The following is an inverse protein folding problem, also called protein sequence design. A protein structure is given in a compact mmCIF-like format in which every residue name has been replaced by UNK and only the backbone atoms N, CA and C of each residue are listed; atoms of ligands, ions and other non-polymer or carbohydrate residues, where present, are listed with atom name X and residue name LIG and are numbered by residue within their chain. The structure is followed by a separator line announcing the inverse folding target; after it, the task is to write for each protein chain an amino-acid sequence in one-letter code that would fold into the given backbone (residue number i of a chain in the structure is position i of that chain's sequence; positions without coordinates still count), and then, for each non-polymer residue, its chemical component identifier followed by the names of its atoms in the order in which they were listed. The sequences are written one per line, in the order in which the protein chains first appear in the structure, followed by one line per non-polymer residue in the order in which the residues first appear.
data_IF_131346292218
#
_entry.id   IF_131346292218
#
_cell.length_a   1.000
_cell.length_b   1.000
_cell.length_c   1.000
_cell.angle_alpha   90.00
_cell.angle_beta   90.00
_cell.angle_gamma   90.00
#
_symmetry.space_group_name_H-M   'P 1'
#
loop_
_entity.id
_entity.type
_entity.pdbx_description
1 polymer ?
#
# COMPACT_ATOMS: atom_id res chain seq x y z
N UNK A 1 -32.25 8.10 -14.14
CA UNK A 1 -31.23 9.09 -13.67
C UNK A 1 -30.62 9.38 -12.42
N UNK A 2 -31.56 9.81 -11.60
CA UNK A 2 -31.14 10.00 -9.59
C UNK A 2 -30.25 9.22 -9.39
N UNK A 3 -30.53 7.57 -9.73
CA UNK A 3 -29.97 6.61 -8.98
C UNK A 3 -28.64 6.56 -9.58
N UNK A 4 -27.80 6.66 -10.79
CA UNK A 4 -27.04 6.31 -11.57
C UNK A 4 -26.28 7.84 -10.79
N UNK A 5 -26.57 8.84 -10.53
CA UNK A 5 -26.48 10.20 -10.51
C UNK A 5 -25.69 9.92 -8.83
N UNK A 6 -26.52 9.15 -8.06
CA UNK A 6 -25.97 9.18 -6.74
C UNK A 6 -25.04 8.06 -6.43
N UNK A 7 -24.72 6.65 -7.52
CA UNK A 7 -24.19 5.60 -7.54
C UNK A 7 -23.02 6.47 -7.93
N UNK A 8 -22.51 7.07 -8.84
CA UNK A 8 -21.46 8.17 -9.32
C UNK A 8 -21.05 8.74 -8.47
N UNK A 9 -21.56 9.71 -7.73
CA UNK A 9 -21.49 10.96 -6.47
C UNK A 9 -20.31 10.02 -5.34
N UNK A 10 -21.36 8.57 -4.62
CA UNK A 10 -20.53 7.16 -4.19
C UNK A 10 -19.31 7.11 -4.91
N UNK A 11 -19.14 6.58 -5.81
CA UNK A 11 -17.94 6.23 -6.83
C UNK A 11 -16.78 6.67 -6.59
N UNK A 12 -17.06 8.48 -6.80
CA UNK A 12 -16.30 9.05 -6.67
C UNK A 12 -15.49 9.32 -5.33
N UNK A 13 -16.33 9.71 -4.26
CA UNK A 13 -16.21 9.63 -2.85
C UNK A 13 -15.36 8.71 -2.04
N UNK A 14 -15.33 7.38 -2.97
CA UNK A 14 -14.72 6.38 -2.68
C UNK A 14 -12.98 6.77 -3.17
N UNK A 15 -13.22 7.36 -4.10
CA UNK A 15 -10.96 7.50 -4.71
C UNK A 15 -10.45 8.20 -3.44
N UNK A 16 -9.65 7.66 -3.95
CA UNK A 16 -7.81 8.73 -3.43
C UNK A 16 -8.03 9.91 -3.75
N UNK A 17 -6.99 10.50 -3.89
CA UNK A 17 -6.01 11.93 -4.11
C UNK A 17 -6.54 11.26 -6.12
N UNK A 18 -7.10 12.44 -6.71
CA UNK A 18 -6.84 11.67 -8.59
C UNK A 18 -5.40 11.99 -9.04
N UNK A 19 -4.46 12.64 -8.37
CA UNK A 19 -3.05 13.04 -9.08
C UNK A 19 -2.28 11.92 -8.35
N UNK A 20 -2.72 10.98 -7.30
CA UNK A 20 -1.75 10.23 -7.14
C UNK A 20 -2.00 8.70 -7.64
N UNK A 21 -3.22 8.51 -8.52
CA UNK A 21 -3.78 7.02 -8.25
C UNK A 21 -2.93 6.69 -10.05
N UNK A 22 -2.60 5.65 -10.15
CA UNK A 22 -2.24 5.35 -11.01
C UNK A 22 -3.66 4.97 -12.24
N UNK A 23 -3.13 5.15 -13.35
CA UNK A 23 -4.21 5.33 -14.48
C UNK A 23 -4.90 3.77 -14.70
N UNK A 24 -4.21 3.10 -14.46
CA UNK A 24 -4.51 1.16 -14.56
C UNK A 24 -5.51 1.47 -13.37
N UNK A 25 -5.11 1.63 -12.32
CA UNK A 25 -6.44 1.80 -11.00
C UNK A 25 -7.17 2.69 -11.19
N UNK A 26 -7.43 3.86 -11.66
CA UNK A 26 -8.79 4.24 -12.06
C UNK A 26 -9.74 3.83 -12.97
N UNK A 27 -8.76 2.83 -13.96
CA UNK A 27 -9.69 2.29 -15.28
C UNK A 27 -9.96 1.20 -15.29
N UNK A 28 -9.40 0.34 -14.08
CA UNK A 28 -9.75 -1.48 -13.08
C UNK A 28 -9.66 -1.69 -12.14
N UNK A 29 -9.37 -1.60 -11.40
CA UNK A 29 -8.56 -1.61 -10.11
C UNK A 29 -9.81 -0.69 -9.19
N UNK A 30 -10.34 -0.14 -9.50
CA UNK A 30 -10.74 1.14 -8.85
C UNK A 30 -12.52 0.80 -8.85
N UNK A 31 -13.01 0.69 -10.53
CA UNK A 31 -14.38 0.44 -10.62
C UNK A 31 -14.92 -1.14 -10.86
N UNK A 32 -13.97 -2.47 -10.48
CA UNK A 32 -14.38 -3.42 -10.35
C UNK A 32 -14.14 -3.80 -8.25
N UNK A 33 -13.28 -3.00 -7.91
CA UNK A 33 -13.23 -2.82 -7.05
C UNK A 33 -14.79 -2.07 -5.95
N UNK A 34 -14.83 -1.20 -6.61
CA UNK A 34 -15.67 -0.47 -6.33
C UNK A 34 -17.44 -1.60 -6.00
N UNK A 35 -17.92 -2.68 -7.31
CA UNK A 35 -18.10 -3.46 -7.40
C UNK A 35 -18.02 -4.17 -5.89
N UNK A 36 -17.27 -4.82 -5.75
CA UNK A 36 -16.88 -5.57 -4.54
C UNK A 36 -17.28 -4.56 -3.55
N UNK A 37 -17.16 -3.91 -3.53
CA UNK A 37 -17.49 -2.65 -2.23
C UNK A 37 -18.83 -2.74 -2.09
N UNK A 38 -19.60 -2.48 -2.75
CA UNK A 38 -20.69 -2.54 -2.70
C UNK A 38 -21.41 -3.87 -2.48
N UNK A 39 -20.84 -5.15 -2.78
CA UNK A 39 -21.21 -6.46 -2.57
C UNK A 39 -20.85 -6.50 -0.93
N UNK A 40 -19.79 -6.16 -0.64
CA UNK A 40 -19.23 -6.32 0.33
C UNK A 40 -20.38 -5.66 1.86
N UNK A 41 -20.72 -4.27 1.30
CA UNK A 41 -21.71 -3.82 1.74
C UNK A 41 -23.39 -4.41 2.44
N UNK A 42 -23.68 -4.90 0.94
CA UNK A 42 -25.05 -5.05 0.88
C UNK A 42 -24.84 -6.81 1.78
N UNK A 43 -23.22 -7.50 2.13
CA UNK A 43 -23.28 -8.84 2.68
C UNK A 43 -23.00 -8.43 4.04
N UNK A 44 -23.12 -7.50 4.41
CA UNK A 44 -22.30 -6.94 6.18
C UNK A 44 -21.01 -7.35 6.13
N UNK A 45 -20.42 -7.25 5.31
CA UNK A 45 -18.74 -8.04 5.31
C UNK A 45 -17.73 -6.31 6.15
N UNK A 46 -17.22 -6.32 6.75
CA UNK A 46 -15.75 -6.05 6.87
C UNK A 46 -15.05 -5.42 5.96
N UNK A 47 -14.19 -4.25 5.96
CA UNK A 47 -12.93 -4.12 4.96
C UNK A 47 -11.90 -4.96 5.67
N UNK A 48 -11.56 -5.51 6.96
CA UNK A 48 -10.91 -6.71 7.08
C UNK A 48 -11.11 -7.99 6.36
N UNK A 49 -12.26 -8.46 6.48
CA UNK A 49 -12.52 -10.10 6.24
C UNK A 49 -12.18 -9.63 4.19
N UNK A 50 -12.66 -8.44 3.85
CA UNK A 50 -12.17 -8.54 2.19
C UNK A 50 -10.71 -8.60 2.25
N UNK A 51 -9.95 -7.84 2.97
CA UNK A 51 -8.18 -7.87 2.75
C UNK A 51 -7.62 -9.03 3.23
N UNK A 52 -8.58 -9.75 4.45
CA UNK A 52 -7.93 -11.72 4.42
C UNK A 52 -8.62 -12.28 3.45
N UNK A 53 -9.42 -12.24 2.51
CA UNK A 53 -9.68 -12.74 1.25
C UNK A 53 -8.74 -12.49 0.26
N UNK A 54 -8.03 -11.22 -0.03
CA UNK A 54 -7.32 -10.59 -0.55
C UNK A 54 -5.90 -11.44 -0.27
N UNK A 55 -5.24 -11.51 1.14
CA UNK A 55 -4.59 -12.41 1.22
C UNK A 55 -4.37 -13.72 0.87
N UNK A 56 -5.23 -14.73 1.58
CA UNK A 56 -5.76 -16.21 0.91
C UNK A 56 -5.52 -16.13 -0.71
N UNK A 57 -6.28 -14.91 -1.71
CA UNK A 57 -5.91 -15.52 -3.21
C UNK A 57 -4.10 -14.82 -3.48
N UNK A 58 -3.82 -13.78 -3.11
CA UNK A 58 -2.41 -13.80 -3.28
C UNK A 58 -1.06 -14.65 -2.65
N UNK A 59 -1.52 -15.23 -1.90
CA UNK A 59 -1.16 -16.43 -1.30
C UNK A 59 -1.14 -17.68 -2.14
N UNK A 60 -2.50 -18.23 -2.57
CA UNK A 60 -2.69 -19.18 -3.64
C UNK A 60 -2.00 -18.93 -5.34
N UNK A 61 -2.29 -17.58 -5.35
CA UNK A 61 -1.28 -17.02 -6.81
C UNK A 61 0.13 -17.81 -6.56
N UNK A 62 1.08 -17.21 -5.26
CA UNK A 62 1.82 -17.86 -5.35
C UNK A 62 2.41 -19.26 -5.27
N UNK A 63 1.39 -19.93 -4.77
CA UNK A 63 1.60 -21.92 -4.66
C UNK A 63 1.31 -22.37 -6.02
N UNK A 64 0.46 -21.74 -6.87
CA UNK A 64 0.33 -21.89 -8.65
C UNK A 64 1.71 -21.69 -8.96
N UNK A 65 2.52 -20.61 -8.92
CA UNK A 65 3.60 -20.56 -9.12
C UNK A 65 4.50 -21.72 -9.28
N UNK A 66 3.93 -22.60 -8.50
CA UNK A 66 5.32 -23.30 -8.03
C UNK A 66 5.06 -24.44 -9.09
N UNK A 67 4.20 -24.89 -9.72
CA UNK A 67 4.08 -25.99 -10.70
C UNK A 67 4.95 -25.44 -11.95
N UNK A 68 5.48 -26.38 -12.78
CA UNK A 68 6.03 -25.76 -14.12
C UNK A 68 4.74 -26.15 -15.23
N UNK A 69 3.71 -25.62 -15.08
CA UNK A 69 1.98 -25.67 -15.65
C UNK A 69 1.71 -24.01 -15.88
N UNK A 70 1.74 -23.43 -17.56
CA UNK A 70 1.00 -22.77 -17.73
C UNK A 70 0.00 -22.19 -17.49
N UNK A 71 -0.94 -23.09 -17.56
CA UNK A 71 -2.43 -23.03 -16.61
C UNK A 71 -2.37 -22.61 -15.65
N UNK A 72 -1.66 -23.32 -14.52
CA UNK A 72 -1.64 -23.27 -13.24
C UNK A 72 -0.96 -21.81 -12.85
N UNK A 73 -0.11 -21.20 -13.89
CA UNK A 73 0.85 -20.00 -13.55
C UNK A 73 -0.34 -19.28 -14.10
N UNK A 74 -1.49 -19.38 -15.25
CA UNK A 74 -2.54 -18.42 -15.37
C UNK A 74 -3.77 -18.31 -14.49
N UNK A 75 -3.51 -19.38 -14.03
CA UNK A 75 -4.62 -19.23 -12.85
C UNK A 75 -4.13 -18.41 -11.47
N UNK A 76 -2.99 -18.64 -11.04
CA UNK A 76 -2.36 -18.11 -10.53
C UNK A 76 -2.21 -16.26 -10.36
N UNK A 77 -1.93 -16.28 -11.71
CA UNK A 77 -2.07 -14.68 -11.99
C UNK A 77 -3.02 -13.92 -12.06
N UNK A 78 -4.26 -14.36 -12.35
CA UNK A 78 -5.54 -13.84 -12.31
C UNK A 78 -6.30 -14.17 -10.66
N UNK A 79 -5.90 -14.87 -10.32
CA UNK A 79 -5.63 -14.85 -8.43
C UNK A 79 -4.83 -14.13 -8.06
N UNK A 80 -3.62 -13.31 -8.47
CA UNK A 80 -3.05 -12.37 -8.04
C UNK A 80 -3.79 -10.87 -8.41
N UNK A 81 -4.24 -10.72 -9.46
CA UNK A 81 -5.28 -9.49 -10.05
C UNK A 81 -6.70 -9.66 -9.05
N UNK A 82 -7.34 -10.90 -8.67
CA UNK A 82 -8.42 -10.55 -7.94
C UNK A 82 -8.02 -10.25 -5.88
N UNK A 83 -6.46 -10.39 -5.78
CA UNK A 83 -6.14 -10.21 -4.87
C UNK A 83 -5.87 -8.57 -4.48
N UNK A 84 -5.52 -8.06 -5.36
CA UNK A 84 -5.18 -6.49 -6.23
C UNK A 84 -6.91 -5.82 -6.41
N UNK A 85 -7.25 -6.09 -6.42
CA UNK A 85 -9.02 -5.82 -6.41
C UNK A 85 -9.66 -5.86 -5.13
N UNK A 86 -9.17 -7.32 -4.57
CA UNK A 86 -9.96 -6.76 -2.92
C UNK A 86 -8.90 -5.72 -2.29
N UNK A 87 -7.91 -5.97 -2.45
CA UNK A 87 -7.24 -4.58 -1.90
C UNK A 87 -8.09 -2.47 -2.14
N UNK A 88 -7.97 -3.00 -3.78
CA UNK A 88 -9.29 -1.44 -3.64
C UNK A 88 -10.24 -1.90 -3.19
N UNK A 89 -10.89 -2.68 -3.11
CA UNK A 89 -12.37 -3.24 -2.54
C UNK A 89 -12.41 -2.89 -0.75
N UNK A 90 -11.20 -3.05 -0.37
CA UNK A 90 -11.85 -2.94 0.80
C UNK A 90 -11.31 -1.27 1.39
N UNK A 91 -10.54 -0.54 0.80
CA UNK A 91 -10.09 0.86 1.33
C UNK A 91 -10.99 1.03 0.95
N UNK A 92 -11.91 1.07 -0.34
CA UNK A 92 -13.27 1.81 -0.66
C UNK A 92 -14.11 1.21 0.09
N UNK A 93 -14.48 0.40 0.80
CA UNK A 93 -15.69 -0.23 1.54
C UNK A 93 -15.45 0.58 3.14
N UNK A 94 -14.30 0.40 3.21
CA UNK A 94 -13.83 1.43 4.80
C UNK A 94 -14.28 3.03 4.64
N UNK A 95 -13.75 3.61 3.31
CA UNK A 95 -14.39 4.51 3.20
C UNK A 95 -15.98 5.01 3.22
N UNK A 96 -16.65 3.64 2.32
CA UNK A 96 -18.27 4.05 2.57
C UNK A 96 -18.80 4.03 3.86
N UNK A 97 -18.56 3.32 4.84
CA UNK A 97 -18.86 2.84 5.69
C UNK A 97 -18.07 3.19 6.95
N UNK A 98 -17.48 4.46 6.38
CA UNK A 98 -16.38 4.95 7.92
C UNK A 98 -15.67 4.12 8.99
N UNK A 99 -15.67 2.58 8.76
CA UNK A 99 -15.03 1.90 9.37
C UNK A 99 -13.84 1.57 9.19
N UNK A 100 -12.84 2.30 10.06
CA UNK A 100 -11.78 2.51 9.94
C UNK A 100 -10.99 1.73 11.30
N UNK A 101 -9.78 0.87 11.02
CA UNK A 101 -9.27 -0.29 12.08
C UNK A 101 -7.88 0.12 12.01
N UNK A 102 -7.39 0.06 13.04
CA UNK A 102 -5.65 0.14 13.84
C UNK A 102 -5.43 -1.22 13.22
N UNK A 103 -5.84 -2.24 13.03
CA UNK A 103 -6.16 -3.84 12.27
C UNK A 103 -6.13 -3.47 10.93
N UNK A 104 -6.80 -3.06 10.28
CA UNK A 104 -7.30 -2.84 9.01
C UNK A 104 -6.22 -2.37 8.28
N UNK A 105 -5.40 -1.24 8.42
CA UNK A 105 -4.20 -0.31 8.17
C UNK A 105 -3.01 -1.38 8.27
N UNK A 106 -3.11 -2.04 9.06
CA UNK A 106 -1.95 -3.17 9.23
C UNK A 106 -1.84 -3.87 8.06
N UNK A 107 -3.03 -4.63 8.50
CA UNK A 107 -3.56 -5.58 7.05
C UNK A 107 -3.34 -5.31 5.75
N UNK A 108 -3.71 -3.87 5.12
CA UNK A 108 -3.55 -3.40 4.20
C UNK A 108 -2.10 -3.15 4.10
N UNK A 109 -1.44 -2.67 4.82
CA UNK A 109 0.12 -2.42 4.43
C UNK A 109 1.04 -3.63 4.19
N UNK A 110 0.78 -4.81 4.97
CA UNK A 110 1.04 -6.08 4.81
C UNK A 110 0.92 -6.78 3.87
N UNK A 111 -0.35 -6.93 3.02
CA UNK A 111 -1.36 -7.49 2.21
C UNK A 111 -0.18 -7.78 0.68
N UNK A 112 0.22 -7.00 0.16
CA UNK A 112 0.86 -6.90 -0.62
C UNK A 112 2.60 -7.30 -0.79
N UNK A 113 2.87 -7.21 0.48
CA UNK A 113 4.20 -7.86 1.09
C UNK A 113 4.12 -9.53 1.35
N UNK A 114 2.95 -10.04 1.72
CA UNK A 114 2.56 -11.18 2.11
C UNK A 114 2.33 -12.56 0.42
N UNK A 115 1.66 -11.27 -0.38
CA UNK A 115 1.24 -11.54 -1.98
C UNK A 115 3.05 -12.18 -2.22
N UNK A 116 4.08 -11.42 -2.39
CA UNK A 116 5.09 -11.48 -3.06
C UNK A 116 6.11 -12.59 -2.11
N UNK A 117 6.13 -12.57 -1.35
CA UNK A 117 6.42 -13.21 -0.43
C UNK A 117 6.47 -14.61 -0.65
N UNK A 118 5.12 -14.58 -0.91
CA UNK A 118 4.48 -16.21 -1.51
C UNK A 118 5.05 -16.69 -2.88
N UNK A 119 4.85 -15.42 -3.64
CA UNK A 119 5.31 -15.88 -4.95
C UNK A 119 6.84 -16.13 -5.26
N UNK A 120 7.50 -15.10 -3.98
CA UNK A 120 9.30 -15.42 -4.01
C UNK A 120 9.87 -16.55 -3.81
N UNK A 121 8.84 -17.09 -3.01
CA UNK A 121 9.21 -18.10 -2.39
C UNK A 121 9.21 -19.45 -3.53
N UNK A 122 7.88 -19.41 -3.82
CA UNK A 122 7.26 -20.77 -4.64
C UNK A 122 8.22 -20.50 -5.88
N UNK A 123 8.29 -19.81 -6.62
CA UNK A 123 9.42 -19.36 -7.41
C UNK A 123 10.71 -19.96 -7.31
N UNK A 124 11.08 -19.64 -6.43
CA UNK A 124 13.04 -20.05 -5.60
C UNK A 124 13.26 -21.45 -5.61
N UNK A 125 11.25 -22.05 -4.58
CA UNK A 125 11.53 -23.98 -4.90
C UNK A 125 11.42 -24.14 -6.09
N UNK A 126 10.77 -23.64 -7.20
CA UNK A 126 10.29 -24.42 -8.31
C UNK A 126 12.00 -24.41 -8.84
N UNK A 127 12.73 -23.20 -8.62
CA UNK A 127 13.92 -23.51 -9.62
C UNK A 127 15.32 -24.00 -9.03
N UNK A 128 14.81 -24.30 -7.82
CA UNK A 128 15.97 -24.68 -6.47
C UNK A 128 16.69 -26.13 -7.40
N UNK A 129 15.72 -26.99 -8.06
CA UNK A 129 16.77 -28.16 -8.78
C UNK A 129 18.11 -28.09 -9.68
N UNK A 130 17.64 -26.62 -10.71
CA UNK A 130 18.11 -26.47 -11.74
C UNK A 130 19.69 -25.38 -11.28
N UNK A 131 19.38 -24.58 -10.60
CA UNK A 131 20.21 -23.37 -9.60
C UNK A 131 20.69 -23.59 -8.39
N UNK A 132 20.25 -24.63 -7.66
CA UNK A 132 20.44 -24.79 -6.35
C UNK A 132 20.29 -23.56 -5.57
N UNK A 133 21.45 -23.64 -4.64
CA UNK A 133 21.60 -22.21 -3.82
C UNK A 133 21.88 -20.76 -4.21
N UNK A 134 22.31 -21.17 -5.44
CA UNK A 134 21.99 -19.44 -6.10
C UNK A 134 20.57 -18.96 -6.44
N UNK A 135 19.46 -19.69 -6.40
CA UNK A 135 18.53 -19.02 -7.03
C UNK A 135 17.82 -18.56 -5.22
N UNK A 136 18.37 -18.50 -4.31
CA UNK A 136 17.98 -17.69 -3.19
C UNK A 136 18.48 -16.43 -2.84
N UNK A 137 19.85 -16.35 -3.71
CA UNK A 137 20.48 -15.01 -4.32
C UNK A 137 19.86 -14.45 -5.10
N UNK A 138 19.05 -14.83 -6.04
CA UNK A 138 18.48 -13.88 -7.20
C UNK A 138 16.98 -13.31 -6.33
N UNK A 139 16.55 -14.53 -5.31
CA UNK A 139 15.35 -14.04 -4.54
C UNK A 139 15.12 -13.13 -3.80
N UNK A 140 16.06 -13.38 -3.27
CA UNK A 140 16.62 -11.96 -1.93
C UNK A 140 17.13 -11.10 -2.43
N UNK A 141 17.63 -10.56 -3.83
CA UNK A 141 18.04 -9.62 -4.34
C UNK A 141 16.59 -8.71 -4.65
N UNK A 142 16.01 -9.81 -5.60
CA UNK A 142 14.50 -9.00 -5.85
C UNK A 142 13.74 -9.10 -5.10
N UNK A 143 13.83 -9.61 -3.96
CA UNK A 143 12.57 -9.34 -2.77
C UNK A 143 13.01 -7.90 -2.01
N UNK A 144 14.88 -7.45 -1.69
CA UNK A 144 14.84 -6.74 -1.59
C UNK A 144 14.60 -4.93 -2.28
N UNK A 145 14.88 -5.26 -3.43
CA UNK A 145 14.83 -4.27 -4.38
C UNK A 145 13.59 -4.54 -4.70
N UNK A 146 12.76 -5.11 -4.66
CA UNK A 146 11.10 -4.71 -4.89
C UNK A 146 10.52 -3.92 -3.25
N UNK A 147 10.89 -4.27 -1.82
CA UNK A 147 10.95 -3.71 -1.20
C UNK A 147 11.16 -2.37 -0.66
N UNK A 148 12.35 -1.94 -1.18
CA UNK A 148 12.84 -0.43 -1.24
C UNK A 148 12.49 0.03 -2.82
N UNK A 149 11.66 -0.25 -3.66
CA UNK A 149 10.47 0.50 -4.81
C UNK A 149 9.79 1.13 -4.41
N UNK A 150 9.27 -0.43 -4.19
CA UNK A 150 8.13 -0.10 -2.96
C UNK A 150 7.72 1.58 -1.59
N UNK A 151 8.62 1.07 -0.86
CA UNK A 151 9.16 2.35 -0.15
C UNK A 151 9.49 3.52 -0.65
N UNK A 152 10.11 3.77 -1.77
CA UNK A 152 10.32 4.78 -2.44
C UNK A 152 8.83 5.39 -3.06
N UNK A 153 8.40 4.29 -3.96
CA UNK A 153 7.48 5.13 -4.56
C UNK A 153 6.11 5.64 -3.63
N UNK A 154 5.69 5.37 -2.35
CA UNK A 154 5.02 5.14 -1.30
C UNK A 154 5.52 6.68 -0.73
N UNK A 155 6.58 6.96 -0.85
CA UNK A 155 7.74 8.11 -0.04
C UNK A 155 7.29 9.29 -0.96
N UNK A 156 7.45 9.45 -2.25
CA UNK A 156 7.39 10.41 -3.21
C UNK A 156 5.50 10.48 -3.42
N UNK A 157 4.90 9.69 -3.36
CA UNK A 157 3.68 9.80 -3.45
C UNK A 157 3.30 10.70 -1.85
N UNK A 158 3.49 10.40 -0.83
CA UNK A 158 3.20 11.13 0.35
C UNK A 158 4.06 12.39 0.35
N UNK A 159 4.73 12.67 -0.40
CA UNK A 159 5.13 13.96 -0.36
C UNK A 159 4.75 14.95 -1.68
N UNK A 160 4.01 14.52 -2.60
CA UNK A 160 3.09 14.94 -3.35
C UNK A 160 1.83 15.40 -2.57
N UNK A 161 1.83 14.51 -1.92
CA UNK A 161 0.29 14.87 -1.22
C UNK A 161 0.57 15.89 -0.22
N UNK A 162 1.72 16.28 0.51
CA UNK A 162 2.07 17.36 1.86
C UNK A 162 2.35 18.29 1.03
N UNK A 163 2.54 18.41 -0.57
CA UNK A 163 2.56 19.49 -0.93
C UNK A 163 1.55 20.39 -1.51
N UNK A 164 0.43 19.16 -1.83
CA UNK A 164 -0.77 19.51 -2.83
C UNK A 164 -1.64 19.94 -1.76
N UNK A 165 -1.78 18.95 -0.48
CA UNK A 165 -2.77 19.13 0.69
C UNK A 165 -2.54 19.60 1.58
N UNK A 166 -1.26 20.23 2.02
CA UNK A 166 -0.43 19.89 3.28
C UNK A 166 -0.40 18.82 4.87
N UNK A 167 -0.07 19.67 5.71
CA UNK A 167 0.04 17.90 6.62
C UNK A 167 -0.86 17.41 6.56
N UNK A 168 -2.39 17.97 6.50
CA UNK A 168 -3.57 16.67 7.11
C UNK A 168 -4.29 16.18 5.47
N UNK A 169 -3.36 15.79 4.58
CA UNK A 169 -3.38 15.44 3.30
C UNK A 169 -2.58 14.41 2.80
N UNK A 170 -1.23 14.16 4.12
CA UNK A 170 -0.08 13.13 3.99
C UNK A 170 0.03 12.52 5.22
N UNK A 171 0.33 11.17 5.32
CA UNK A 171 1.05 10.80 6.50
C UNK A 171 2.66 10.85 6.58
N UNK A 172 3.03 11.74 6.28
CA UNK A 172 4.27 11.59 6.14
C UNK A 172 4.86 12.10 7.42
N UNK A 173 5.30 10.91 8.20
CA UNK A 173 5.95 10.78 9.45
C UNK A 173 7.64 11.05 9.23
N UNK A 174 8.42 11.25 10.24
CA UNK A 174 9.65 11.36 10.59
C UNK A 174 10.20 9.92 11.47
N UNK A 175 11.16 9.24 11.25
CA UNK A 175 11.95 7.95 11.36
C UNK A 175 11.77 8.60 13.33
N UNK A 176 12.42 9.50 14.02
CA UNK A 176 12.09 10.02 14.54
C UNK A 176 10.63 9.92 15.86
N UNK A 177 10.13 10.85 15.55
CA UNK A 177 8.82 10.76 16.17
C UNK A 177 7.91 9.51 15.88
N UNK A 178 8.38 8.54 15.25
CA UNK A 178 7.24 7.06 14.89
C UNK A 178 8.27 6.18 16.17
N UNK A 179 9.55 6.47 16.37
CA UNK A 179 10.53 5.87 17.12
C UNK A 179 10.02 6.39 18.67
N UNK A 180 9.93 7.48 18.97
CA UNK A 180 9.09 8.05 19.75
C UNK A 180 7.66 7.28 20.47
N UNK A 181 7.23 7.36 19.58
CA UNK A 181 5.17 6.45 19.77
C UNK A 181 5.57 5.13 20.04
N UNK A 182 6.86 4.61 19.24
CA UNK A 182 6.83 3.40 19.63
C UNK A 182 7.60 2.89 21.16
N UNK A 183 8.85 3.84 22.10
CA UNK A 183 9.04 3.34 22.85
C UNK A 183 8.10 4.03 24.20
N UNK A 184 6.82 5.20 23.59
CA UNK A 184 5.85 5.31 24.45
C UNK A 184 4.34 3.90 24.92
N UNK A 185 5.30 3.44 23.80
CA UNK A 185 4.02 2.01 23.99
C UNK A 185 4.51 0.58 24.52
N UNK A 186 3.65 0.24 25.54
CA UNK A 186 4.24 -0.96 26.36
C UNK A 186 4.21 -2.42 25.80
N UNK A 187 4.61 -3.58 25.03
CA UNK A 187 4.58 -4.72 24.03
C UNK A 187 3.53 -5.16 25.40
N UNK A 188 3.06 -5.03 26.51
CA UNK A 188 2.40 -6.03 27.39
C UNK A 188 0.79 -5.28 26.91
N UNK A 189 0.83 -4.23 26.81
CA UNK A 189 -0.72 -3.53 26.68
C UNK A 189 -1.39 -3.52 25.55
N UNK A 190 -0.32 -3.72 24.78
CA UNK A 190 -0.59 -3.02 23.31
C UNK A 190 0.18 -3.74 22.02
N UNK A 191 0.74 -5.28 22.12
CA UNK A 191 1.50 -5.68 21.22
C UNK A 191 1.43 -5.71 20.14
N UNK A 192 0.47 -5.57 19.71
CA UNK A 192 0.15 -5.51 17.76
C UNK A 192 0.38 -4.21 17.31
N UNK A 193 0.09 -2.64 18.17
CA UNK A 193 0.54 -1.99 17.79
C UNK A 193 1.35 -1.74 18.20
N UNK A 194 2.53 -1.92 19.01
CA UNK A 194 4.24 -1.73 19.13
C UNK A 194 4.30 -2.40 18.30
N UNK A 195 4.21 -3.69 17.40
CA UNK A 195 4.74 -4.27 16.57
C UNK A 195 4.41 -3.89 15.15
N UNK A 196 3.61 -3.04 14.77
CA UNK A 196 3.36 -2.37 13.88
C UNK A 196 4.44 -0.81 13.65
N UNK A 197 4.38 -0.64 14.75
CA UNK A 197 4.85 0.73 14.93
C UNK A 197 6.62 0.61 14.69
N UNK A 198 6.86 -0.55 15.10
CA UNK A 198 8.36 -1.33 14.70
C UNK A 198 8.39 -1.34 13.74
N UNK A 199 7.28 -2.38 12.72
CA UNK A 199 7.66 -2.51 11.41
C UNK A 199 7.73 -1.08 10.75
N UNK A 200 6.96 0.22 11.00
CA UNK A 200 6.50 1.64 10.34
C UNK A 200 7.71 2.05 10.58
N UNK A 201 8.31 2.25 12.28
CA UNK A 201 10.25 3.04 12.40
C UNK A 201 11.15 2.40 11.08
N UNK A 202 11.33 1.05 11.21
CA UNK A 202 12.18 0.73 9.99
C UNK A 202 11.75 1.35 8.56
N UNK A 203 10.29 0.81 8.22
CA UNK A 203 10.32 1.15 6.74
C UNK A 203 10.38 2.85 6.53
N UNK A 204 9.71 3.64 7.69
CA UNK A 204 10.38 5.06 7.59
C UNK A 204 11.99 5.20 7.22
N UNK A 205 12.23 4.41 8.35
CA UNK A 205 14.13 4.87 8.44
C UNK A 205 14.69 4.43 7.02
N UNK A 206 14.56 3.42 6.11
CA UNK A 206 14.64 2.89 4.83
C UNK A 206 13.91 4.32 3.93
N UNK A 207 13.32 4.66 3.17
CA UNK A 207 12.88 5.86 2.87
C UNK A 207 13.96 7.32 3.26
N UNK A 208 13.94 7.54 4.48
CA UNK A 208 15.00 8.69 4.67
C UNK A 208 16.51 7.87 4.30
N UNK A 209 16.69 6.29 4.48
CA UNK A 209 18.06 6.66 4.16
C UNK A 209 18.71 6.82 2.32
N UNK A 210 17.64 6.48 2.11
CA UNK A 210 17.40 6.35 0.41
C UNK A 210 17.25 7.29 -0.33
N UNK A 211 16.90 8.25 0.75
CA UNK A 211 16.09 9.58 -0.17
C UNK A 211 16.43 11.09 0.89
N UNK A 212 17.72 11.19 1.17
CA UNK A 212 18.22 12.31 2.19
C UNK A 212 17.90 13.77 1.74
N UNK A 213 17.75 13.86 0.62
CA UNK A 213 17.95 15.48 0.33
C UNK A 213 16.24 15.34 0.09
N UNK A 214 15.45 14.59 0.03
CA UNK A 214 13.56 15.22 0.36
C UNK A 214 13.41 15.35 2.09
N UNK A 215 14.32 14.24 2.82
CA UNK A 215 14.20 14.50 3.87
C UNK A 215 14.40 15.95 4.58
N UNK A 216 15.84 16.86 3.99
CA UNK A 216 16.16 17.57 4.12
C UNK A 216 14.95 19.21 4.18
N UNK A 217 14.72 19.01 2.48
CA UNK A 217 13.83 19.39 1.87
C UNK A 217 12.71 19.58 3.13
N UNK A 218 12.16 18.29 3.64
CA UNK A 218 11.18 18.67 4.67
C UNK A 218 11.05 19.01 5.91
N UNK A 219 12.36 19.30 6.44
CA UNK A 219 13.26 19.99 7.59
C UNK A 219 13.44 21.31 7.30
N UNK A 220 13.80 21.69 5.88
CA UNK A 220 13.61 22.88 5.53
C UNK A 220 12.08 23.71 5.62
N UNK A 221 11.48 23.36 4.80
CA UNK A 221 9.89 23.46 5.25
C UNK A 221 9.19 23.48 6.34
N UNK A 222 9.58 22.62 7.07
CA UNK A 222 9.17 22.73 8.71
C UNK A 222 9.21 23.83 9.37
N UNK A 223 10.56 24.29 9.11
CA UNK A 223 11.19 25.65 9.77
C UNK A 223 11.17 26.75 8.99
N UNK A 224 10.67 26.60 7.62
CA UNK A 224 9.72 28.25 7.50
C UNK A 224 8.59 28.42 7.23
N UNK A 225 7.99 27.11 7.34
CA UNK A 225 6.03 26.91 7.64
C UNK A 225 5.83 26.97 8.89
N UNK A 226 5.81 28.31 9.89
CA UNK A 226 4.63 28.41 9.99
C UNK A 226 2.87 28.52 9.31
N UNK A 227 3.01 28.82 8.04
CA UNK A 227 2.31 29.08 6.99
C UNK A 227 2.26 28.10 5.74
N UNK A 228 1.12 27.95 4.84
CA UNK A 228 0.68 27.08 3.81
C UNK A 228 1.98 28.01 2.83
N UNK A 229 2.69 26.74 1.95
CA UNK A 229 2.95 27.11 0.63
C UNK A 229 2.03 27.72 -0.07
N UNK A 230 2.07 28.74 -1.17
CA UNK A 230 1.97 29.86 -2.32
C UNK A 230 1.52 28.07 -2.99
N UNK A 231 -0.01 28.40 -3.75
CA UNK A 231 -0.55 27.12 -4.75
C UNK A 231 0.24 27.60 -5.55
N UNK A 232 1.47 28.53 -6.14
CA UNK A 232 2.10 28.31 -7.61
C UNK A 232 3.70 27.22 -6.93
N UNK A 233 4.01 27.75 -6.10
CA UNK A 233 4.57 26.76 -4.84
C UNK A 233 4.53 25.37 -5.06
N UNK A 234 3.73 25.19 -4.79
CA UNK A 234 2.77 23.78 -4.25
C UNK A 234 2.50 22.96 -5.28
N UNK A 235 1.90 23.45 -6.11
CA UNK A 235 2.11 22.94 -8.06
C UNK A 235 3.09 22.84 -8.66
N UNK A 236 3.97 23.53 -8.40
CA UNK A 236 5.41 23.39 -9.03
C UNK A 236 6.16 22.12 -8.51
N UNK A 237 6.57 22.14 -6.74
CA UNK A 237 6.51 21.03 -6.51
C UNK A 237 5.96 19.92 -6.52
N UNK A 238 4.77 19.33 -6.52
CA UNK A 238 3.82 18.52 -6.72
C UNK A 238 4.72 17.78 -8.02
N UNK A 239 4.45 18.64 -8.94
CA UNK A 239 4.73 18.13 -10.58
C UNK A 239 6.42 17.75 -10.42
N UNK A 240 6.92 17.99 -9.73
CA UNK A 240 8.24 17.26 -9.29
C UNK A 240 8.99 16.29 -8.59
N UNK A 241 7.95 15.79 -7.73
CA UNK A 241 7.36 14.68 -7.18
C UNK A 241 7.42 13.43 -7.13
N UNK A 242 6.06 13.75 -8.28
CA UNK A 242 5.84 12.45 -8.82
C UNK A 242 6.68 11.63 -10.31
N UNK A 243 6.75 10.21 -9.95
CA UNK A 243 7.80 9.98 -10.85
C UNK A 243 7.29 9.57 -12.56
#
# INVERSE_FOLDING_TARGET
MKHLKQLRERYFSTLKHSDTEETIDLWFYRPIGFLVALLGERLNLTPNAITTAGIVLGIASGLLMFPASLKLNLIGFLLLVLADVCDSADGQLARMTKSYSTLGRILDGVSSDIWFASIYLCIALRFYPEWGIGIWALTIGAAVSHAIQAAMADHYRQFHLFFVNGKGGSELDDSESVAHDYRSISFKAEPVRKLSLWFYWHYTKVQETFNPQMTRLRVCLRLQSGESLSPTISELVGHATLP
#
